data_IF_889852427253
#
_entry.id   IF_889852427253
#
_cell.length_a   1.000
_cell.length_b   1.000
_cell.length_c   1.000
_cell.angle_alpha   90.00
_cell.angle_beta   90.00
_cell.angle_gamma   90.00
#
_symmetry.space_group_name_H-M   'P 1'
#
loop_
_entity.id
_entity.type
_entity.pdbx_description
1 polymer ?
#
# COMPACT_ATOMS: atom_id res chain seq x y z
N UNK A 1 -42.81 20.51 41.54
CA UNK A 1 -42.32 19.28 41.31
C UNK A 1 -42.32 18.53 39.74
N UNK A 2 -43.32 18.27 39.41
CA UNK A 2 -43.58 18.26 37.78
C UNK A 2 -42.66 18.94 36.92
N UNK A 3 -42.24 20.58 36.78
CA UNK A 3 -41.32 21.53 36.34
C UNK A 3 -39.85 21.02 36.15
N UNK A 4 -39.35 20.69 37.77
CA UNK A 4 -38.56 20.13 37.95
C UNK A 4 -38.01 18.76 36.79
N UNK A 5 -38.94 17.70 37.28
CA UNK A 5 -38.49 16.50 36.68
C UNK A 5 -38.92 16.39 35.02
N UNK A 6 -39.90 17.87 34.30
CA UNK A 6 -39.36 17.32 32.95
C UNK A 6 -38.28 18.39 32.79
N UNK A 7 -37.95 19.32 33.27
CA UNK A 7 -36.07 19.74 33.00
C UNK A 7 -35.11 18.65 33.15
N UNK A 8 -35.28 17.92 34.16
CA UNK A 8 -34.55 16.66 34.42
C UNK A 8 -34.43 15.75 33.47
N UNK A 9 -35.38 15.63 32.93
CA UNK A 9 -35.37 14.40 31.52
C UNK A 9 -35.35 15.22 30.20
N UNK A 10 -35.86 16.42 29.87
CA UNK A 10 -34.86 17.23 29.32
C UNK A 10 -33.68 17.35 28.87
N UNK A 11 -33.25 17.86 30.24
CA UNK A 11 -31.20 17.51 30.03
C UNK A 11 -31.01 16.50 30.10
N UNK A 12 -31.64 15.22 30.81
CA UNK A 12 -30.63 13.98 30.51
C UNK A 12 -30.63 13.24 28.64
N UNK A 13 -32.12 13.47 28.50
CA UNK A 13 -32.62 13.33 26.67
C UNK A 13 -31.51 14.07 25.56
N UNK A 14 -31.05 15.39 26.19
CA UNK A 14 -30.18 16.20 25.09
C UNK A 14 -28.70 15.25 25.62
N UNK A 15 -28.50 15.00 26.79
CA UNK A 15 -26.85 14.83 26.77
C UNK A 15 -26.66 13.27 26.56
N UNK A 16 -28.00 12.35 26.58
CA UNK A 16 -27.85 10.76 25.48
C UNK A 16 -27.97 11.50 24.17
N UNK A 17 -28.50 12.50 23.91
CA UNK A 17 -28.47 12.82 22.09
C UNK A 17 -27.06 13.26 22.01
N UNK A 18 -26.15 13.95 22.68
CA UNK A 18 -25.23 14.38 22.31
C UNK A 18 -24.06 13.34 21.88
N UNK A 19 -24.23 12.59 22.71
CA UNK A 19 -23.50 11.57 22.90
C UNK A 19 -23.62 10.70 21.78
N UNK A 20 -24.95 10.16 21.11
CA UNK A 20 -25.43 9.71 20.22
C UNK A 20 -24.81 10.38 18.56
N UNK A 21 -25.43 11.25 18.58
CA UNK A 21 -24.81 12.11 17.40
C UNK A 21 -22.80 12.36 17.42
N UNK A 22 -22.50 12.37 18.39
CA UNK A 22 -20.92 12.68 18.63
C UNK A 22 -20.37 11.01 18.33
N UNK A 23 -20.71 9.73 18.54
CA UNK A 23 -20.36 8.80 17.74
C UNK A 23 -20.49 8.53 16.30
N UNK A 24 -22.11 9.02 16.00
CA UNK A 24 -22.22 9.11 14.53
C UNK A 24 -21.25 10.13 13.98
N UNK A 25 -20.93 11.18 14.26
CA UNK A 25 -19.85 12.20 13.39
C UNK A 25 -18.43 11.67 13.34
N UNK A 26 -18.10 11.11 14.50
CA UNK A 26 -16.90 9.76 14.26
C UNK A 26 -17.23 8.91 13.80
N UNK A 27 -17.94 8.11 13.28
CA UNK A 27 -17.88 7.28 12.06
C UNK A 27 -18.04 8.01 10.94
N UNK A 28 -18.44 9.15 11.06
CA UNK A 28 -18.33 9.71 9.72
C UNK A 28 -17.32 10.08 9.22
N UNK A 29 -16.38 10.58 10.39
CA UNK A 29 -15.41 11.50 10.04
C UNK A 29 -13.81 9.95 9.63
N UNK A 30 -14.20 8.84 10.33
CA UNK A 30 -13.12 7.73 10.11
C UNK A 30 -13.35 7.50 8.79
N UNK A 31 -14.73 7.44 8.28
CA UNK A 31 -14.91 7.03 6.94
C UNK A 31 -14.65 7.45 5.50
N UNK A 32 -14.35 9.12 5.97
CA UNK A 32 -13.71 10.43 5.35
C UNK A 32 -12.55 10.12 5.54
N UNK A 33 -12.19 9.50 6.62
CA UNK A 33 -9.93 9.65 6.40
C UNK A 33 -9.73 8.40 5.23
N UNK A 34 -10.83 7.25 5.30
CA UNK A 34 -10.49 6.03 4.98
C UNK A 34 -10.46 5.92 3.03
N UNK A 35 -11.77 7.27 2.92
CA UNK A 35 -11.25 7.48 1.61
C UNK A 35 -10.62 8.20 1.03
N UNK A 36 -9.86 9.68 1.97
CA UNK A 36 -8.17 9.87 1.45
C UNK A 36 -7.71 9.58 0.33
N UNK A 37 -6.94 8.32 1.22
CA UNK A 37 -5.54 7.54 -0.13
C UNK A 37 -6.30 6.92 -1.05
N UNK A 38 -7.84 6.39 -1.46
CA UNK A 38 -8.46 6.90 -2.74
C UNK A 38 -8.58 8.40 -3.57
N UNK A 39 -9.07 8.97 -2.95
CA UNK A 39 -9.07 10.08 -3.66
C UNK A 39 -7.94 10.88 -4.07
N UNK A 40 -6.66 10.64 -3.57
CA UNK A 40 -5.50 11.05 -4.06
C UNK A 40 -5.50 10.85 -5.70
N UNK A 41 -5.67 9.38 -5.88
CA UNK A 41 -5.25 9.15 -6.70
C UNK A 41 -5.79 9.17 -8.13
N UNK A 42 -7.47 9.13 -7.30
CA UNK A 42 -8.09 9.55 -8.34
C UNK A 42 -8.13 11.26 -9.06
N UNK A 43 -7.30 12.31 -7.90
CA UNK A 43 -6.82 13.51 -8.53
C UNK A 43 -5.67 14.09 -9.19
N UNK A 44 -5.00 12.54 -9.37
CA UNK A 44 -3.53 12.72 -9.92
C UNK A 44 -4.21 12.18 -11.35
N UNK A 45 -5.30 11.87 -11.78
CA UNK A 45 -5.99 11.46 -12.65
C UNK A 45 -6.43 12.37 -13.66
N UNK A 46 -7.04 13.18 -12.92
CA UNK A 46 -8.01 14.44 -13.01
C UNK A 46 -7.32 15.45 -13.56
N UNK A 47 -6.09 15.86 -12.38
CA UNK A 47 -5.46 17.10 -12.92
C UNK A 47 -4.66 16.37 -14.45
N UNK A 48 -4.11 15.70 -14.45
CA UNK A 48 -3.74 14.88 -15.57
C UNK A 48 -4.12 15.38 -17.03
N UNK A 49 -5.67 14.97 -16.84
CA UNK A 49 -6.80 14.97 -17.94
C UNK A 49 -6.97 16.42 -18.02
N UNK A 50 -7.01 17.43 -16.94
CA UNK A 50 -7.20 18.66 -17.62
C UNK A 50 -5.74 19.38 -18.02
N UNK A 51 -4.66 19.00 -17.88
CA UNK A 51 -3.46 19.35 -18.60
C UNK A 51 -2.76 18.30 -19.70
N UNK A 52 -3.18 17.42 -19.71
CA UNK A 52 -3.00 16.46 -20.81
C UNK A 52 -2.02 16.99 -21.54
N UNK A 53 -2.58 18.06 -22.26
CA UNK A 53 -1.93 18.89 -23.92
C UNK A 53 -0.34 19.38 -23.26
N UNK A 54 -0.79 20.43 -21.71
CA UNK A 54 1.02 20.67 -21.54
C UNK A 54 1.75 20.00 -21.17
N UNK A 55 1.22 18.97 -20.40
CA UNK A 55 2.02 17.78 -19.86
C UNK A 55 2.60 16.53 -21.36
N UNK A 56 1.78 16.68 -22.62
CA UNK A 56 2.36 16.23 -23.75
C UNK A 56 3.58 16.85 -24.34
N UNK A 57 3.57 17.89 -24.22
CA UNK A 57 4.21 19.26 -24.36
C UNK A 57 5.90 19.57 -24.24
N UNK A 58 5.47 19.09 -22.77
CA UNK A 58 6.68 19.56 -22.01
C UNK A 58 7.40 18.37 -21.14
N UNK A 59 6.62 17.73 -20.98
CA UNK A 59 7.17 16.29 -20.17
C UNK A 59 7.70 15.41 -20.61
N UNK A 60 6.87 15.13 -22.26
CA UNK A 60 7.18 13.66 -22.64
C UNK A 60 9.06 13.25 -23.11
N UNK A 61 8.91 11.89 -22.72
CA UNK A 61 10.23 11.96 -22.90
C UNK A 61 10.75 11.41 -24.58
N UNK A 62 9.37 10.80 -24.92
CA UNK A 62 9.46 10.14 -26.74
C UNK A 62 8.73 11.18 -27.29
N UNK A 63 8.85 12.67 -26.93
CA UNK A 63 8.73 13.69 -27.58
C UNK A 63 9.38 13.50 -29.47
N UNK A 64 10.38 13.50 -29.76
CA UNK A 64 11.26 13.26 -31.08
C UNK A 64 10.96 11.71 -31.60
N UNK A 65 9.76 10.64 -31.30
CA UNK A 65 9.60 10.12 -32.34
C UNK A 65 8.04 10.13 -33.02
N UNK A 66 8.36 10.19 -34.18
CA UNK A 66 7.37 10.45 -34.70
C UNK A 66 5.69 9.75 -34.56
N UNK A 67 5.89 8.61 -34.33
CA UNK A 67 5.15 7.28 -34.13
C UNK A 67 4.56 7.28 -32.61
N UNK A 68 4.87 8.19 -31.35
CA UNK A 68 4.49 8.09 -30.01
C UNK A 68 2.95 8.15 -29.66
N UNK A 69 2.58 7.07 -29.54
CA UNK A 69 1.48 7.12 -28.87
C UNK A 69 1.18 7.59 -27.46
N UNK A 70 2.11 8.39 -26.97
CA UNK A 70 2.33 8.31 -24.91
C UNK A 70 1.47 9.46 -24.72
N UNK A 71 1.65 10.65 -25.64
CA UNK A 71 0.05 11.75 -24.82
C UNK A 71 0.27 12.03 -23.50
N UNK A 72 1.88 12.05 -23.12
CA UNK A 72 2.07 12.39 -22.02
C UNK A 72 1.41 11.49 -20.53
N UNK A 73 1.13 9.98 -21.50
CA UNK A 73 1.04 8.85 -20.26
C UNK A 73 2.05 8.32 -19.38
N UNK A 74 3.45 8.79 -20.25
CA UNK A 74 4.87 8.38 -19.45
C UNK A 74 4.76 9.23 -18.06
N UNK A 75 4.48 10.36 -17.83
CA UNK A 75 3.93 10.85 -16.80
C UNK A 75 3.36 10.44 -16.27
N UNK A 76 1.90 10.19 -15.99
CA UNK A 76 1.01 9.61 -15.15
C UNK A 76 1.62 8.32 -14.63
N UNK A 77 1.82 7.38 -15.53
CA UNK A 77 2.26 6.25 -14.91
C UNK A 77 3.65 6.67 -13.72
N UNK A 78 4.32 7.70 -14.16
CA UNK A 78 5.31 7.99 -13.27
C UNK A 78 4.56 8.58 -11.53
N UNK A 79 3.96 9.11 -11.75
CA UNK A 79 3.41 10.11 -10.83
C UNK A 79 2.53 8.79 -9.90
N UNK A 80 1.70 7.87 -10.70
CA UNK A 80 1.17 6.61 -9.90
C UNK A 80 1.57 5.51 -9.19
N UNK A 81 2.83 5.23 -9.63
CA UNK A 81 4.47 4.49 -9.36
C UNK A 81 4.56 5.18 -7.74
N UNK A 82 4.75 6.19 -8.09
CA UNK A 82 5.43 6.95 -6.84
C UNK A 82 4.67 7.18 -5.46
N UNK A 83 3.45 7.29 -5.82
CA UNK A 83 1.89 7.54 -4.71
C UNK A 83 2.05 5.80 -3.86
N UNK A 84 2.47 4.79 -4.96
CA UNK A 84 1.95 3.33 -4.78
C UNK A 84 3.67 3.11 -3.82
N UNK A 85 4.56 3.47 -4.27
CA UNK A 85 5.89 3.27 -3.34
C UNK A 85 6.21 3.60 -2.17
N UNK A 86 5.44 5.30 -2.12
CA UNK A 86 6.27 5.84 -1.14
C UNK A 86 5.22 5.55 0.52
N UNK A 87 4.25 4.58 -0.29
CA UNK A 87 3.41 3.96 1.09
C UNK A 87 3.53 2.64 1.63
N UNK A 88 4.06 1.86 0.58
CA UNK A 88 4.93 1.01 0.38
C UNK A 88 6.48 0.84 1.52
N UNK A 89 7.46 1.72 1.21
CA UNK A 89 8.70 2.14 2.02
C UNK A 89 8.44 2.77 3.35
N UNK A 90 6.95 3.71 3.59
CA UNK A 90 6.70 4.08 4.86
C UNK A 90 6.62 3.18 5.91
N UNK A 91 5.75 1.89 5.20
CA UNK A 91 5.16 0.75 6.02
C UNK A 91 6.39 0.17 6.32
N UNK A 92 7.66 -0.32 5.48
CA UNK A 92 8.69 -1.26 6.00
C UNK A 92 9.19 -0.53 6.75
N UNK A 93 9.79 1.14 6.99
CA UNK A 93 10.24 1.26 7.67
C UNK A 93 9.64 1.55 9.02
N UNK A 94 8.88 1.72 9.48
CA UNK A 94 7.83 1.84 10.26
C UNK A 94 8.21 0.28 11.23
N UNK A 95 7.82 -0.93 10.62
CA UNK A 95 8.03 -2.40 10.38
C UNK A 95 9.50 -2.44 10.98
N UNK A 96 10.27 -1.70 10.33
CA UNK A 96 12.17 -2.07 10.50
C UNK A 96 12.57 -1.59 11.87
N UNK A 97 12.12 -0.54 12.20
CA UNK A 97 12.34 0.50 13.62
C UNK A 97 11.97 -0.41 14.92
N UNK A 98 10.85 -0.97 14.82
CA UNK A 98 9.94 -1.10 15.93
C UNK A 98 10.43 -2.78 16.34
N UNK A 99 10.48 -3.15 15.01
CA UNK A 99 10.76 -4.81 15.37
C UNK A 99 12.45 -5.17 16.25
N UNK A 100 12.97 -4.23 15.47
CA UNK A 100 14.48 -4.48 15.86
C UNK A 100 15.42 -3.87 17.27
N UNK A 101 14.46 -2.78 17.79
CA UNK A 101 14.47 -2.55 19.11
C UNK A 101 13.26 -3.58 19.94
N UNK A 102 12.69 -3.66 19.77
CA UNK A 102 11.80 -5.20 20.71
C UNK A 102 12.15 -6.44 20.53
N UNK A 103 13.00 -6.70 20.06
CA UNK A 103 13.80 -8.28 19.67
C UNK A 103 15.32 -8.90 20.49
N UNK A 104 16.05 -7.15 20.70
CA UNK A 104 17.16 -7.16 20.99
C UNK A 104 17.28 -7.51 22.87
N UNK A 105 16.50 -8.13 23.73
CA UNK A 105 16.49 -8.57 24.76
C UNK A 105 17.80 -9.83 24.65
N UNK A 106 18.53 -9.22 25.82
CA UNK A 106 19.99 -9.82 25.92
C UNK A 106 19.51 -11.77 26.30
N UNK A 107 20.23 -12.24 25.01
CA UNK A 107 20.25 -13.76 25.07
C UNK A 107 21.01 -13.80 26.35
N UNK A 108 20.42 -14.84 27.36
CA UNK A 108 20.70 -15.29 28.70
C UNK A 108 21.59 -16.82 28.33
N UNK A 109 22.78 -16.33 28.82
CA UNK A 109 24.10 -17.08 29.04
C UNK A 109 23.46 -18.95 29.17
N UNK A 110 23.25 -19.04 27.61
CA UNK A 110 23.65 -20.74 27.59
C UNK A 110 24.71 -21.55 27.87
N UNK A 111 25.07 -22.02 28.86
CA UNK A 111 26.75 -22.76 28.89
C UNK A 111 26.32 -23.80 28.28
N UNK A 112 27.87 -23.51 27.46
CA UNK A 112 28.81 -24.61 26.60
C UNK A 112 28.40 -25.83 26.95
N UNK A 113 28.07 -26.83 26.63
CA UNK A 113 28.21 -28.03 26.58
C UNK A 113 28.43 -29.02 25.29
N UNK A 114 29.57 -28.98 24.50
CA UNK A 114 29.97 -29.33 23.04
C UNK A 114 29.97 -31.08 23.33
N UNK A 115 28.98 -31.58 23.23
CA UNK A 115 28.76 -32.87 22.22
C UNK A 115 28.85 -33.11 20.50
N UNK A 116 30.23 -33.27 20.32
CA UNK A 116 30.27 -33.65 18.80
C UNK A 116 29.52 -34.65 18.30
N UNK A 117 28.34 -34.82 17.88
CA UNK A 117 27.37 -35.55 16.97
C UNK A 117 27.65 -35.17 15.55
N UNK A 118 28.28 -36.29 14.91
CA UNK A 118 28.78 -36.64 13.23
C UNK A 118 27.39 -36.26 12.44
N UNK A 119 27.04 -35.55 12.10
CA UNK A 119 25.69 -35.17 10.68
C UNK A 119 26.36 -36.21 9.85
N UNK A 120 25.21 -37.61 9.44
CA UNK A 120 25.89 -38.15 8.24
C UNK A 120 24.48 -37.68 7.15
N UNK A 121 24.92 -36.53 6.78
CA UNK A 121 24.20 -36.14 5.37
C UNK A 121 23.89 -36.97 4.60
N UNK A 122 22.72 -37.40 4.53
CA UNK A 122 21.91 -38.31 3.51
C UNK A 122 21.58 -36.96 2.46
N UNK A 123 21.40 -37.63 1.41
CA UNK A 123 21.31 -36.26 0.21
C UNK A 123 19.95 -36.16 0.45
N UNK A 124 19.59 -34.68 0.90
CA UNK A 124 18.10 -34.02 0.33
C UNK A 124 18.26 -34.10 -0.81
N UNK A 125 17.08 -34.77 -1.70
CA UNK A 125 16.56 -35.06 -2.97
C UNK A 125 15.86 -33.14 -2.64
N UNK A 126 16.15 -31.90 -3.21
CA UNK A 126 15.40 -31.31 -3.55
C UNK A 126 14.92 -30.77 -4.68
N UNK A 127 13.57 -31.41 -4.70
CA UNK A 127 12.47 -31.67 -5.86
C UNK A 127 11.96 -29.78 -6.07
N UNK A 128 12.64 -29.31 -7.52
CA UNK A 128 12.14 -27.78 -7.95
C UNK A 128 10.60 -27.72 -7.96
N UNK A 129 10.10 -26.90 -7.39
CA UNK A 129 8.43 -26.79 -7.76
C UNK A 129 8.17 -26.48 -8.90
N UNK A 130 8.69 -26.50 -10.13
CA UNK A 130 8.26 -25.92 -11.76
C UNK A 130 8.67 -26.85 -12.47
N UNK A 131 7.96 -27.31 -13.11
CA UNK A 131 7.58 -28.55 -13.95
C UNK A 131 7.92 -26.89 -15.18
N UNK A 132 8.95 -26.88 -15.88
CA UNK A 132 8.73 -25.86 -17.13
C UNK A 132 8.00 -26.44 -18.08
N UNK A 133 6.78 -24.83 -18.40
CA UNK A 133 5.83 -24.95 -19.60
C UNK A 133 6.62 -24.89 -21.31
N UNK A 134 6.93 -26.36 -21.70
CA UNK A 134 7.53 -26.13 -22.83
C UNK A 134 6.75 -25.48 -24.25
N UNK A 135 5.77 -24.91 -24.06
CA UNK A 135 4.67 -23.88 -24.59
C UNK A 135 5.47 -22.37 -24.76
N UNK A 136 5.68 -21.75 -23.53
CA UNK A 136 6.04 -20.13 -23.27
C UNK A 136 7.02 -19.67 -24.67
N UNK A 137 8.02 -20.89 -24.69
CA UNK A 137 8.98 -20.01 -26.22
C UNK A 137 8.40 -20.32 -27.45
N UNK A 138 7.09 -20.95 -27.53
CA UNK A 138 6.57 -20.87 -28.99
C UNK A 138 5.65 -19.33 -29.30
N UNK A 139 5.10 -19.14 -28.32
CA UNK A 139 4.07 -17.64 -28.04
C UNK A 139 5.03 -16.43 -28.44
N UNK A 140 6.19 -16.49 -27.57
CA UNK A 140 6.99 -15.21 -28.03
C UNK A 140 7.79 -15.47 -29.09
N UNK A 141 7.81 -15.40 -30.57
CA UNK A 141 8.81 -14.94 -31.53
C UNK A 141 8.49 -13.30 -31.72
N UNK A 142 9.20 -12.81 -31.84
CA UNK A 142 9.40 -10.87 -32.57
C UNK A 142 9.59 -11.73 -33.90
N UNK A 143 8.83 -10.57 -34.19
CA UNK A 143 8.55 -10.75 -36.19
C UNK A 143 10.07 -10.57 -36.67
N UNK A 144 10.87 -11.88 -37.45
CA UNK A 144 11.56 -11.64 -38.65
C UNK A 144 11.62 -10.49 -39.63
N UNK A 145 11.98 -9.42 -39.72
CA UNK A 145 11.91 -9.14 -41.00
C UNK A 145 12.31 -9.55 -42.12
N UNK A 146 10.87 -9.53 -43.09
CA UNK A 146 10.93 -9.55 -44.74
C UNK A 146 11.72 -8.39 -44.82
#
# INVERSE_FOLDING_TARGET
MRLVFMYIVTSLTNLFVMHKTFNQLISLLIILILLLPVATRVWIIVDFSVRQNYIAKVRCVNKAAPESTCNGKCYLKKQLKQTGEDRHNKATTILKENILSNFLLPIVNLQDKQQHLTVHITSFRFYPPFKKSFFINKLFRPPQNI
#
